data_IF_809097191548
#
_entry.id   IF_809097191548
#
_cell.length_a   1.000
_cell.length_b   1.000
_cell.length_c   1.000
_cell.angle_alpha   90.00
_cell.angle_beta   90.00
_cell.angle_gamma   90.00
#
_symmetry.space_group_name_H-M   'P 1'
#
loop_
_entity.id
_entity.type
_entity.pdbx_description
1 polymer ?
#
# COMPACT_ATOMS: atom_id res chain seq x y z
N UNK A 1 -16.43 4.14 -1.42
CA UNK A 1 -16.29 2.91 -2.39
C UNK A 1 -16.62 3.18 -3.83
N UNK A 2 -16.58 4.51 -4.09
CA UNK A 2 -16.76 5.13 -5.89
C UNK A 2 -15.38 5.80 -6.07
N UNK A 3 -14.89 5.79 -5.55
CA UNK A 3 -13.72 7.33 -6.27
C UNK A 3 -12.54 6.60 -6.33
N UNK A 4 -12.17 5.52 -6.60
CA UNK A 4 -11.19 4.77 -6.80
C UNK A 4 -11.33 3.97 -8.47
N UNK A 5 -11.98 4.35 -8.81
CA UNK A 5 -12.29 3.55 -10.22
C UNK A 5 -11.83 4.33 -11.36
N UNK A 6 -11.59 6.06 -10.94
CA UNK A 6 -11.55 6.87 -12.18
C UNK A 6 -10.43 7.15 -12.70
N UNK A 7 -9.23 6.91 -11.86
CA UNK A 7 -7.70 7.15 -11.85
C UNK A 7 -7.28 6.35 -12.91
N UNK A 8 -7.62 5.12 -13.09
CA UNK A 8 -7.17 4.17 -14.09
C UNK A 8 -7.21 4.24 -15.46
N UNK A 9 -8.33 4.77 -16.14
CA UNK A 9 -8.95 5.00 -17.33
C UNK A 9 -7.74 5.93 -18.05
N UNK A 10 -7.24 7.02 -17.82
CA UNK A 10 -6.41 7.93 -18.52
C UNK A 10 -4.79 7.75 -18.86
N UNK A 11 -4.47 6.42 -17.99
CA UNK A 11 -2.62 6.20 -18.29
C UNK A 11 -2.85 5.10 -19.56
N UNK A 12 -2.00 5.37 -20.30
CA UNK A 12 -2.00 4.38 -21.72
C UNK A 12 -0.48 3.38 -20.79
N UNK A 13 -0.49 3.16 -19.88
CA UNK A 13 0.31 2.65 -19.41
C UNK A 13 0.06 1.10 -18.32
N UNK A 14 -1.24 0.16 -19.20
CA UNK A 14 -1.50 -0.57 -18.31
C UNK A 14 -0.95 -1.99 -18.64
N UNK A 15 0.20 -1.89 -17.75
CA UNK A 15 0.65 -3.78 -17.60
C UNK A 15 -0.47 -3.94 -16.10
N UNK A 16 -1.27 -5.43 -16.61
CA UNK A 16 -1.86 -5.91 -16.50
C UNK A 16 -0.89 -6.69 -14.76
N UNK A 17 -0.38 -6.21 -14.08
CA UNK A 17 0.46 -6.87 -12.99
C UNK A 17 -0.79 -7.22 -12.09
N UNK A 18 -0.70 -8.57 -11.98
CA UNK A 18 -1.84 -9.69 -10.73
C UNK A 18 -0.96 -8.95 -9.49
N UNK A 19 -1.94 -8.05 -8.84
CA UNK A 19 -2.10 -7.76 -7.82
C UNK A 19 -2.18 -8.38 -6.62
N UNK A 20 -2.81 -9.66 -6.65
CA UNK A 20 -2.39 -10.86 -5.48
C UNK A 20 -1.92 -10.31 -4.56
N UNK A 21 -3.10 -9.59 -3.40
CA UNK A 21 -2.70 -9.64 -2.09
C UNK A 21 -2.50 -10.93 -1.65
N UNK A 22 -1.23 -11.91 -0.72
CA UNK A 22 -1.56 -12.62 -0.22
C UNK A 22 -2.12 -13.89 0.30
N UNK A 23 -3.27 -13.14 0.59
CA UNK A 23 -4.51 -14.36 1.03
C UNK A 23 -5.88 -14.04 1.15
N UNK A 24 -6.36 -12.47 0.27
CA UNK A 24 -7.78 -12.13 -0.05
C UNK A 24 -8.50 -12.47 -0.99
N UNK A 25 -9.17 -12.73 -1.60
CA UNK A 25 -9.48 -12.96 -2.59
C UNK A 25 -10.49 -11.33 -3.21
N UNK A 26 -11.32 -10.84 -2.14
CA UNK A 26 -10.93 -9.33 -2.41
C UNK A 26 -9.97 -8.60 -1.50
N UNK A 27 -9.33 -7.96 -2.40
CA UNK A 27 -8.13 -7.28 -2.06
C UNK A 27 -8.54 -6.07 -0.89
N UNK A 28 -8.07 -5.53 0.73
CA UNK A 28 -8.25 -4.76 1.24
C UNK A 28 -7.45 -3.64 0.68
N UNK A 29 -8.11 -2.35 1.21
CA UNK A 29 -7.60 -1.12 0.72
C UNK A 29 -6.51 -1.11 1.06
N UNK A 30 -5.68 -1.38 2.59
CA UNK A 30 -4.98 -0.76 3.01
C UNK A 30 -3.54 -1.78 2.76
N UNK A 31 -3.85 -3.05 2.41
CA UNK A 31 -3.00 -4.08 1.94
C UNK A 31 -2.43 -3.83 0.29
N UNK A 32 -3.37 -3.49 -0.87
CA UNK A 32 -3.79 -3.03 -1.49
C UNK A 32 -2.28 -1.75 -1.88
N UNK A 33 -2.84 -0.41 -0.91
CA UNK A 33 -2.39 0.77 -0.85
C UNK A 33 -0.83 0.60 -0.50
N UNK A 34 -0.39 -0.42 0.35
CA UNK A 34 1.17 -0.86 0.97
C UNK A 34 2.25 -2.05 -0.82
N UNK A 35 1.27 -2.27 -1.25
CA UNK A 35 1.67 -3.01 -2.68
C UNK A 35 2.02 -2.01 -3.47
N UNK A 36 1.10 -0.89 -3.95
CA UNK A 36 1.38 0.10 -4.99
C UNK A 36 2.31 1.05 -4.29
N UNK A 37 2.20 1.38 -3.28
CA UNK A 37 3.35 2.52 -2.53
C UNK A 37 4.19 2.31 -2.15
N UNK A 38 4.41 0.71 -1.29
CA UNK A 38 5.74 0.55 -0.59
C UNK A 38 6.47 -0.92 -1.70
N UNK A 39 5.38 -1.54 -2.57
CA UNK A 39 6.35 -2.57 -3.58
C UNK A 39 6.38 -3.40 -2.39
N UNK A 40 5.85 -3.76 -1.84
CA UNK A 40 5.95 -4.73 -0.98
C UNK A 40 4.19 -5.54 -0.43
N UNK A 41 4.24 -6.97 -0.70
CA UNK A 41 3.24 -7.22 -0.01
C UNK A 41 2.52 -7.79 1.17
N UNK A 42 1.51 -6.93 2.14
CA UNK A 42 0.97 -6.67 3.52
C UNK A 42 0.36 -7.96 3.50
N UNK A 43 -0.25 -8.15 4.76
CA UNK A 43 -1.49 -8.99 5.27
C UNK A 43 -2.30 -8.28 5.17
N UNK A 44 -3.82 -8.69 5.19
CA UNK A 44 -5.09 -8.32 4.88
C UNK A 44 -5.55 -7.21 6.57
N UNK A 45 -5.81 -6.12 6.41
CA UNK A 45 -6.09 -5.08 7.28
C UNK A 45 -4.91 -4.70 7.80
N UNK A 46 -3.91 -4.87 7.30
CA UNK A 46 -2.27 -4.05 7.54
C UNK A 46 -2.08 -2.89 6.21
N UNK A 47 -1.76 -1.50 6.55
CA UNK A 47 -0.86 -0.99 6.30
C UNK A 47 -0.10 -0.38 6.32
N UNK A 48 1.26 -0.12 5.06
CA UNK A 48 2.76 -0.01 5.21
C UNK A 48 3.62 -0.88 6.29
N UNK A 49 3.11 -2.17 6.43
CA UNK A 49 4.05 -3.08 7.42
C UNK A 49 4.00 -4.38 6.64
N UNK A 50 5.48 -4.98 6.51
CA UNK A 50 5.59 -6.23 5.76
C UNK A 50 4.75 -7.40 6.47
N UNK A 51 4.48 -9.06 5.97
CA UNK A 51 4.35 -9.58 6.11
C UNK A 51 4.15 -10.34 7.37
N UNK A 52 4.91 -9.76 8.50
CA UNK A 52 5.76 -10.04 9.86
C UNK A 52 4.47 -9.52 10.45
N UNK A 53 4.36 -8.39 9.94
CA UNK A 53 2.91 -7.55 11.22
C UNK A 53 2.03 -8.69 10.88
N UNK A 54 1.06 -8.81 12.40
CA UNK A 54 0.17 -9.08 12.74
C UNK A 54 -1.40 -8.10 12.92
N UNK A 55 -2.36 -8.30 12.27
CA UNK A 55 -3.61 -7.70 12.60
C UNK A 55 -4.09 -7.61 13.83
N UNK A 56 -4.79 -6.63 14.73
CA UNK A 56 -5.39 -6.61 16.12
C UNK A 56 -3.85 -6.93 17.14
N UNK A 57 -2.47 -6.72 16.39
CA UNK A 57 -1.72 -6.47 17.21
C UNK A 57 -0.31 -5.62 17.13
N UNK A 58 -0.48 -4.61 17.98
CA UNK A 58 0.16 -3.26 17.94
C UNK A 58 1.75 -3.57 18.10
N UNK A 59 2.14 -4.61 19.04
CA UNK A 59 3.57 -4.72 19.46
C UNK A 59 3.95 -5.35 17.80
N UNK A 60 3.15 -5.74 16.95
CA UNK A 60 3.88 -6.68 15.66
C UNK A 60 4.42 -5.09 14.62
N UNK A 61 3.82 -3.97 14.92
CA UNK A 61 3.88 -3.28 14.02
C UNK A 61 5.30 -2.29 14.05
N UNK A 62 6.39 -2.75 15.42
CA UNK A 62 7.50 -2.23 15.54
C UNK A 62 8.50 -2.18 14.45
N UNK A 63 8.46 -3.74 14.47
CA UNK A 63 9.76 -4.15 13.33
C UNK A 63 9.49 -4.38 11.94
N UNK A 64 7.90 -4.28 11.55
CA UNK A 64 7.39 -4.71 10.52
C UNK A 64 7.08 -3.42 9.50
N UNK A 65 7.14 -1.92 10.03
CA UNK A 65 7.28 -1.07 9.32
C UNK A 65 8.16 -0.99 8.00
N UNK A 66 7.76 -0.76 6.96
CA UNK A 66 8.39 -0.34 5.74
C UNK A 66 8.60 0.81 5.40
N UNK A 67 9.61 1.63 4.44
CA UNK A 67 9.71 2.73 3.85
C UNK A 67 8.59 2.54 2.60
N UNK A 68 7.85 3.56 2.72
CA UNK A 68 7.08 3.82 0.96
C UNK A 68 7.14 4.65 0.43
N UNK A 69 7.12 4.96 -0.48
CA UNK A 69 7.40 6.38 -1.69
C UNK A 69 7.21 7.55 -1.58
N UNK A 70 6.35 7.85 0.05
CA UNK A 70 6.06 9.29 0.66
C UNK A 70 7.37 9.40 1.47
N UNK A 71 8.44 8.11 2.37
CA UNK A 71 9.42 8.34 3.36
C UNK A 71 10.32 8.62 1.92
N UNK A 72 10.25 8.03 1.09
CA UNK A 72 11.62 8.27 -0.24
C UNK A 72 11.58 9.12 -0.60
N UNK A 73 10.52 10.16 -0.75
CA UNK A 73 10.12 11.28 -1.52
C UNK A 73 10.78 12.46 -0.20
N UNK A 74 10.42 12.40 0.70
CA UNK A 74 10.18 12.90 2.01
C UNK A 74 12.21 13.30 1.89
N UNK A 75 12.87 11.98 1.91
CA UNK A 75 14.45 11.89 2.40
C UNK A 75 14.62 12.64 1.42
N UNK A 76 14.11 12.56 -0.43
CA UNK A 76 15.09 13.42 -1.40
C UNK A 76 14.43 15.09 -1.63
N UNK A 77 13.98 15.41 0.43
CA UNK A 77 13.53 16.50 0.32
C UNK A 77 12.46 17.10 -0.67
N UNK A 78 11.53 16.46 -1.23
CA UNK A 78 10.38 16.38 -2.34
C UNK A 78 8.79 16.79 -1.14
N UNK A 79 7.98 17.78 -1.23
CA UNK A 79 6.96 17.88 -0.64
C UNK A 79 5.89 17.19 -0.79
N UNK A 80 4.85 16.14 0.28
CA UNK A 80 3.62 15.41 0.01
C UNK A 80 2.68 15.80 0.32
N UNK A 81 1.51 16.37 -0.82
CA UNK A 81 -0.14 16.88 0.42
C UNK A 81 -0.83 15.35 0.00
N UNK A 82 -1.41 15.16 1.17
CA UNK A 82 -2.97 14.31 1.05
C UNK A 82 -3.85 15.66 0.96
N UNK A 83 -4.64 15.12 0.04
CA UNK A 83 -5.99 15.65 0.20
C UNK A 83 -6.85 15.19 0.90
N UNK A 84 -7.66 15.38 1.73
CA UNK A 84 -8.91 15.63 2.54
C UNK A 84 -9.96 15.71 1.82
#
# INVERSE_FOLDING_TARGET
>A
MLLLEILIENTNYLNVNKLTILTAKWGDSGACATALLCGVKGRFETVGLDDSARYDKCQSSFNSRIPCLADWAQAEGEIIWFQY
#
